data_IF_082079922376
#
_entry.id   IF_082079922376
#
_cell.length_a   1.000
_cell.length_b   1.000
_cell.length_c   1.000
_cell.angle_alpha   90.00
_cell.angle_beta   90.00
_cell.angle_gamma   90.00
#
_symmetry.space_group_name_H-M   'P 1'
#
loop_
_entity.id
_entity.type
_entity.pdbx_description
1 polymer ?
#
# COMPACT_ATOMS: atom_id res chain seq x y z
N UNK A 1 42.76 -5.37 -20.01
CA UNK A 1 43.36 -5.05 -18.98
C UNK A 1 42.68 -3.89 -18.01
N UNK A 2 41.42 -4.71 -17.45
CA UNK A 2 40.78 -4.29 -16.04
C UNK A 2 39.26 -4.47 -16.34
N UNK A 3 39.24 -5.64 -15.79
CA UNK A 3 38.33 -6.40 -15.04
C UNK A 3 37.30 -5.53 -13.64
N UNK A 4 36.80 -4.74 -13.70
CA UNK A 4 35.92 -4.69 -12.96
C UNK A 4 34.91 -5.55 -11.69
N UNK A 5 36.34 -5.95 -11.28
CA UNK A 5 35.54 -6.92 -10.02
C UNK A 5 34.34 -5.74 -9.23
N UNK A 6 33.50 -6.17 -9.74
CA UNK A 6 31.93 -5.52 -9.11
C UNK A 6 32.14 -6.38 -7.47
N UNK A 7 32.55 -6.30 -6.26
CA UNK A 7 32.24 -6.73 -5.32
C UNK A 7 31.13 -7.25 -4.22
N UNK A 8 30.32 -8.36 -5.55
CA UNK A 8 28.99 -8.78 -5.12
C UNK A 8 29.50 -9.07 -3.81
N UNK A 9 28.70 -8.43 -2.92
CA UNK A 9 28.80 -9.21 -1.46
C UNK A 9 27.17 -10.20 -1.75
N UNK A 10 27.61 -11.10 -1.28
CA UNK A 10 26.52 -12.21 -0.83
C UNK A 10 25.30 -11.95 -1.03
N UNK A 11 24.02 -12.26 -1.65
CA UNK A 11 23.07 -11.78 -1.76
C UNK A 11 22.71 -12.54 -0.30
N UNK A 12 22.31 -11.93 0.92
CA UNK A 12 21.85 -12.54 1.98
C UNK A 12 20.49 -13.56 1.95
N UNK A 13 19.48 -13.10 1.05
CA UNK A 13 18.09 -12.98 1.12
C UNK A 13 17.90 -12.82 -0.14
N UNK A 14 16.22 -13.20 -0.13
CA UNK A 14 15.09 -12.45 -0.98
C UNK A 14 14.06 -12.28 -0.41
N UNK A 15 13.28 -10.95 -0.90
CA UNK A 15 12.35 -10.20 0.00
C UNK A 15 11.02 -10.39 -1.25
N UNK A 16 10.30 -10.67 -1.05
CA UNK A 16 8.79 -10.95 -1.79
C UNK A 16 7.79 -9.93 -1.10
N UNK A 17 7.45 -8.74 -1.38
CA UNK A 17 6.34 -8.46 -0.75
C UNK A 17 5.58 -8.00 -1.71
N UNK A 18 3.90 -7.97 -0.68
CA UNK A 18 2.99 -7.47 -1.65
C UNK A 18 2.74 -6.05 -1.20
N UNK A 19 2.05 -5.35 -2.27
CA UNK A 19 1.01 -3.81 -2.08
C UNK A 19 0.07 -3.74 -1.39
N UNK A 20 -1.08 -4.54 -1.80
CA UNK A 20 -2.44 -3.49 -1.74
C UNK A 20 -2.61 -4.39 -0.08
N UNK A 21 -2.86 -3.90 0.83
CA UNK A 21 -3.34 -4.65 2.15
C UNK A 21 -1.94 -5.19 2.89
N UNK A 22 -0.95 -4.92 2.01
CA UNK A 22 0.95 -5.00 2.48
C UNK A 22 1.65 -3.71 2.92
N UNK A 23 2.29 -3.58 2.05
CA UNK A 23 3.08 -2.27 1.82
C UNK A 23 2.14 -1.02 1.88
N UNK A 24 0.90 -1.06 1.53
CA UNK A 24 0.35 -0.01 1.10
C UNK A 24 -0.79 -0.33 1.69
N UNK A 25 -1.66 0.60 2.65
CA UNK A 25 -2.66 -0.19 3.73
C UNK A 25 -4.12 -0.30 3.13
N UNK A 26 -4.18 0.65 1.38
CA UNK A 26 -5.57 0.72 0.97
C UNK A 26 -5.20 -0.04 -0.45
N UNK A 27 -6.15 -0.12 -1.68
CA UNK A 27 -6.17 -0.96 -2.19
C UNK A 27 -5.33 0.48 -3.64
N UNK A 28 -4.77 0.12 -3.90
CA UNK A 28 -3.80 1.21 -5.01
C UNK A 28 -4.67 1.32 -6.40
N UNK A 29 -5.50 0.32 -6.56
CA UNK A 29 -6.39 0.27 -7.53
C UNK A 29 -7.61 1.48 -7.58
N UNK A 30 -8.14 1.49 -6.44
CA UNK A 30 -9.08 2.63 -5.60
C UNK A 30 -7.78 4.34 -5.85
N UNK A 31 -6.90 4.45 -5.35
CA UNK A 31 -6.14 5.49 -5.98
C UNK A 31 -5.95 5.76 -7.05
N UNK A 32 -5.38 4.90 -8.23
CA UNK A 32 -5.44 4.93 -9.69
C UNK A 32 -7.11 5.31 -9.90
N UNK A 33 -8.04 5.01 -10.17
CA UNK A 33 -9.39 4.81 -10.11
C UNK A 33 -9.57 6.59 -9.86
N UNK A 34 -9.35 7.13 -8.32
CA UNK A 34 -9.63 8.35 -8.14
C UNK A 34 -8.99 9.39 -8.67
N UNK A 35 -7.72 9.36 -8.89
CA UNK A 35 -6.41 10.05 -9.88
C UNK A 35 -7.02 10.34 -11.43
N UNK A 36 -7.55 8.83 -11.72
CA UNK A 36 -7.83 8.88 -12.78
C UNK A 36 -9.01 9.59 -12.95
N UNK A 37 -10.26 9.47 -12.05
CA UNK A 37 -11.17 10.47 -12.64
C UNK A 37 -11.60 12.20 -12.51
N UNK A 38 -10.33 12.55 -11.34
CA UNK A 38 -9.80 13.44 -10.92
C UNK A 38 -9.22 14.42 -12.15
N UNK A 39 -8.56 13.89 -12.94
CA UNK A 39 -7.60 14.15 -13.84
C UNK A 39 -8.55 14.31 -14.95
N UNK A 40 -9.61 13.39 -15.13
CA UNK A 40 -10.02 13.52 -16.49
C UNK A 40 -11.08 14.31 -16.95
N UNK A 41 -11.10 15.05 -17.95
CA UNK A 41 -12.04 15.72 -18.57
C UNK A 41 -13.54 15.32 -18.70
N UNK A 42 -14.50 15.93 -18.94
CA UNK A 42 -16.14 15.22 -18.77
C UNK A 42 -16.44 14.12 -19.81
N UNK A 43 -15.73 14.37 -20.56
CA UNK A 43 -15.81 13.15 -21.70
C UNK A 43 -15.47 11.45 -21.67
N UNK A 44 -14.27 11.72 -21.08
CA UNK A 44 -13.24 11.07 -20.33
C UNK A 44 -13.68 10.45 -19.07
N UNK A 45 -14.57 11.03 -18.45
CA UNK A 45 -15.01 10.72 -16.50
C UNK A 45 -16.41 9.59 -17.40
N UNK A 46 -17.26 10.56 -18.28
CA UNK A 46 -18.16 9.49 -18.97
C UNK A 46 -17.62 8.28 -19.48
N UNK A 47 -16.47 7.92 -20.28
CA UNK A 47 -15.84 6.40 -20.60
C UNK A 47 -15.84 5.94 -19.26
N UNK A 48 -14.78 6.53 -17.81
CA UNK A 48 -14.23 5.84 -17.32
C UNK A 48 -15.22 4.93 -16.57
N UNK A 49 -16.62 5.65 -15.96
CA UNK A 49 -17.90 5.67 -15.60
C UNK A 49 -18.55 4.65 -16.57
N UNK A 50 -18.51 4.33 -17.73
CA UNK A 50 -18.73 3.66 -18.52
C UNK A 50 -18.26 2.51 -18.36
N UNK A 51 -17.04 2.04 -18.48
CA UNK A 51 -16.00 0.82 -18.36
C UNK A 51 -16.44 0.20 -16.48
N UNK A 52 -16.41 0.98 -15.87
CA UNK A 52 -16.41 0.54 -14.59
C UNK A 52 -18.20 0.09 -14.06
N UNK A 53 -19.16 0.80 -14.82
CA UNK A 53 -20.50 0.34 -14.95
C UNK A 53 -20.80 -1.55 -15.66
N UNK A 54 -19.93 -1.25 -16.20
CA UNK A 54 -19.73 -2.58 -16.95
C UNK A 54 -19.19 -4.13 -16.02
N UNK A 55 -19.36 -3.44 -14.18
CA UNK A 55 -19.25 -4.42 -13.52
C UNK A 55 -20.37 -4.99 -13.40
N UNK A 56 -21.59 -4.19 -12.79
CA UNK A 56 -23.02 -4.33 -12.50
C UNK A 56 -23.57 -5.98 -13.44
N UNK A 57 -22.88 -6.18 -14.25
CA UNK A 57 -23.20 -7.03 -14.91
C UNK A 57 -22.58 -8.81 -14.50
N UNK A 58 -22.04 -8.40 -13.43
CA UNK A 58 -20.86 -10.10 -12.79
C UNK A 58 -20.33 -10.57 -13.46
N UNK A 59 -20.37 -11.58 -13.60
CA UNK A 59 -19.41 -12.93 -14.62
C UNK A 59 -19.46 -12.38 -16.23
N UNK A 60 -20.60 -11.96 -16.74
CA UNK A 60 -21.24 -11.61 -17.71
C UNK A 60 -20.25 -10.39 -18.22
N UNK A 61 -20.06 -9.67 -17.55
CA UNK A 61 -18.85 -7.94 -17.29
C UNK A 61 -17.41 -8.59 -17.17
N UNK A 62 -16.92 -9.79 -17.08
CA UNK A 62 -15.95 -10.49 -16.46
C UNK A 62 -15.72 -9.94 -14.94
N UNK A 63 -16.32 -9.97 -14.18
CA UNK A 63 -16.06 -9.37 -12.50
C UNK A 63 -15.07 -8.30 -12.59
N UNK A 64 -14.40 -8.74 -11.33
CA UNK A 64 -13.41 -7.96 -10.82
C UNK A 64 -12.03 -7.54 -11.82
N UNK A 65 -11.76 -8.10 -12.19
CA UNK A 65 -10.62 -8.56 -13.52
C UNK A 65 -11.30 -7.95 -14.71
N UNK A 66 -12.45 -8.25 -15.53
CA UNK A 66 -12.74 -7.75 -16.65
C UNK A 66 -12.78 -6.29 -16.12
N UNK A 67 -13.10 -5.74 -15.14
CA UNK A 67 -13.25 -4.69 -14.83
C UNK A 67 -12.24 -3.94 -14.82
N UNK A 68 -11.22 -4.08 -14.42
CA UNK A 68 -9.42 -3.89 -14.08
C UNK A 68 -9.36 -3.63 -15.74
N UNK A 69 -9.18 -5.17 -16.33
CA UNK A 69 -9.20 -5.37 -17.72
C UNK A 69 -9.45 -3.90 -18.54
N UNK A 70 -10.87 -3.45 -18.48
CA UNK A 70 -11.00 -2.30 -19.43
C UNK A 70 -11.24 -0.83 -19.06
N UNK A 71 -10.65 -0.43 -17.87
CA UNK A 71 -10.15 0.63 -16.85
C UNK A 71 -8.35 0.65 -17.67
N UNK A 72 -7.78 -0.58 -17.26
CA UNK A 72 -6.51 -0.38 -17.93
C UNK A 72 -6.54 0.01 -19.55
N UNK A 73 -6.65 -0.56 -20.40
CA UNK A 73 -7.72 -0.31 -21.82
C UNK A 73 -8.01 0.77 -22.06
N UNK A 74 -8.78 1.67 -21.38
CA UNK A 74 -8.95 2.52 -21.45
C UNK A 74 -7.83 3.97 -21.16
N UNK A 75 -7.55 3.64 -20.15
CA UNK A 75 -6.27 4.42 -19.90
C UNK A 75 -4.96 4.17 -20.85
N UNK A 76 -4.56 3.15 -21.24
CA UNK A 76 -3.63 2.79 -22.65
C UNK A 76 -3.87 3.61 -23.92
N UNK A 77 -5.59 3.79 -23.94
CA UNK A 77 -5.91 4.71 -25.21
C UNK A 77 -5.53 6.95 -24.78
N UNK A 78 -6.13 6.83 -23.65
CA UNK A 78 -4.79 7.97 -23.52
C UNK A 78 -3.83 8.82 -24.07
N UNK A 79 -3.92 10.01 -23.93
CA UNK A 79 -2.23 10.98 -24.64
C UNK A 79 -1.35 10.54 -23.03
N UNK A 80 0.23 11.04 -23.71
CA UNK A 80 0.98 10.25 -22.42
C UNK A 80 1.17 11.13 -21.33
N UNK A 81 0.76 12.85 -21.37
CA UNK A 81 1.08 13.59 -20.63
C UNK A 81 -0.34 13.07 -19.66
N UNK A 82 -1.24 12.86 -20.24
CA UNK A 82 -2.44 12.44 -18.80
C UNK A 82 -2.07 11.32 -18.21
N UNK A 83 -1.58 9.97 -19.21
CA UNK A 83 -1.02 9.32 -18.60
C UNK A 83 0.06 9.42 -16.78
N UNK A 84 1.40 10.18 -17.39
CA UNK A 84 1.93 10.77 -17.26
C UNK A 84 0.98 11.44 -14.92
N UNK A 85 -0.19 12.48 -15.83
CA UNK A 85 -0.37 13.11 -14.76
C UNK A 85 -0.97 12.15 -13.91
N UNK A 86 -2.04 11.20 -14.28
CA UNK A 86 -2.57 10.17 -13.42
C UNK A 86 -1.65 9.24 -12.84
N UNK A 87 -0.47 8.77 -13.28
CA UNK A 87 0.43 7.99 -12.24
C UNK A 87 1.18 8.57 -11.47
N UNK A 88 1.84 9.85 -11.49
CA UNK A 88 1.85 10.84 -10.70
C UNK A 88 1.37 11.56 -9.55
N UNK A 89 -0.07 11.08 -9.56
CA UNK A 89 -1.47 11.30 -8.53
C UNK A 89 -1.42 9.89 -7.82
N UNK A 90 -1.42 8.99 -8.65
CA UNK A 90 -1.67 7.95 -7.64
C UNK A 90 -0.50 7.18 -6.64
N UNK A 91 0.64 8.25 -7.44
CA UNK A 91 2.29 7.42 -6.36
C UNK A 91 2.06 8.80 -5.31
N UNK A 92 1.44 10.15 -5.64
CA UNK A 92 1.07 10.47 -4.38
C UNK A 92 -0.04 10.20 -3.45
N UNK A 93 -1.10 9.48 -3.48
CA UNK A 93 -2.05 9.05 -2.84
C UNK A 93 -1.28 7.76 -2.38
N UNK A 94 -1.15 6.74 -3.07
CA UNK A 94 0.25 5.57 -2.42
C UNK A 94 0.90 5.92 -1.54
N UNK A 95 1.90 6.55 -1.38
CA UNK A 95 2.77 7.57 -0.38
C UNK A 95 2.18 7.59 0.73
N UNK A 96 0.42 8.25 0.95
CA UNK A 96 0.26 8.48 1.99
C UNK A 96 -0.83 7.27 3.23
N UNK A 97 -0.26 6.54 2.52
CA UNK A 97 -0.82 5.36 2.91
C UNK A 97 -0.01 3.88 2.97
N UNK A 98 1.12 4.02 3.31
CA UNK A 98 2.14 2.67 2.91
C UNK A 98 2.73 2.77 4.70
N UNK A 99 2.70 1.22 5.03
CA UNK A 99 2.77 1.17 6.40
C UNK A 99 4.14 1.05 6.64
N UNK A 100 4.42 2.05 7.50
CA UNK A 100 5.63 1.97 8.34
C UNK A 100 6.40 0.56 8.66
N UNK A 101 5.75 0.34 9.59
CA UNK A 101 6.53 -0.96 10.15
C UNK A 101 6.80 -1.93 8.76
N UNK A 102 6.55 -2.36 7.73
CA UNK A 102 6.82 -3.20 6.45
C UNK A 102 7.89 -2.01 5.83
N UNK A 103 7.60 -0.67 5.55
CA UNK A 103 8.82 0.12 5.53
C UNK A 103 10.01 -0.18 5.52
N UNK A 104 9.81 0.11 7.08
CA UNK A 104 11.02 -0.10 8.09
C UNK A 104 11.62 -1.61 8.05
N UNK A 105 11.10 -2.88 8.25
CA UNK A 105 11.48 -3.91 7.76
C UNK A 105 12.13 -4.19 6.58
N UNK A 106 11.50 -3.71 5.23
CA UNK A 106 12.04 -3.51 4.20
C UNK A 106 13.43 -3.04 4.08
N UNK A 107 13.98 -1.93 4.57
CA UNK A 107 15.16 -0.77 4.99
C UNK A 107 15.70 -1.62 5.67
N UNK A 108 15.65 -2.53 6.46
CA UNK A 108 16.25 -3.36 7.53
C UNK A 108 16.95 -4.71 6.82
N UNK A 109 15.91 -5.05 6.15
CA UNK A 109 16.53 -6.11 4.95
C UNK A 109 17.12 -5.72 4.14
N UNK A 110 17.18 -5.17 3.48
CA UNK A 110 18.30 -4.23 2.34
C UNK A 110 19.25 -4.15 2.86
N UNK A 111 19.77 -3.03 3.91
CA UNK A 111 20.60 -3.18 4.90
C UNK A 111 21.39 -3.74 5.36
N UNK A 112 20.74 -5.10 5.28
CA UNK A 112 21.47 -6.89 5.67
C UNK A 112 22.04 -7.30 4.43
N UNK A 113 21.84 -7.14 3.37
CA UNK A 113 21.96 -7.62 1.94
C UNK A 113 21.02 -8.32 1.40
N UNK A 114 19.66 -8.47 2.10
CA UNK A 114 18.87 -8.94 0.88
C UNK A 114 18.40 -8.01 -0.20
N UNK A 115 18.01 -9.10 -1.20
CA UNK A 115 17.23 -8.33 -2.47
C UNK A 115 15.78 -8.04 -2.43
N UNK A 116 14.97 -6.95 -2.43
CA UNK A 116 13.84 -6.38 -1.92
C UNK A 116 12.83 -5.86 -3.30
N UNK A 117 11.91 -7.42 -3.38
CA UNK A 117 10.70 -7.67 -5.18
C UNK A 117 9.76 -6.97 -4.77
N UNK A 118 9.13 -6.30 -5.18
CA UNK A 118 7.76 -5.83 -5.07
C UNK A 118 6.79 -7.23 -5.85
N UNK A 119 6.00 -7.68 -5.41
CA UNK A 119 5.44 -8.99 -6.00
C UNK A 119 4.16 -8.47 -5.71
N UNK A 120 3.08 -7.88 -7.01
CA UNK A 120 1.62 -7.91 -6.60
C UNK A 120 0.83 -8.01 -7.49
N UNK A 121 -0.51 -8.32 -7.35
CA UNK A 121 -2.11 -8.03 -8.52
C UNK A 121 -1.86 -6.51 -9.15
N UNK A 122 -1.77 -5.53 -8.34
CA UNK A 122 -1.51 -4.15 -9.21
C UNK A 122 -0.61 -4.13 -10.58
N UNK A 123 -1.32 -2.95 -11.56
CA UNK A 123 -1.07 -2.66 -12.61
C UNK A 123 0.57 -2.29 -12.44
N UNK A 124 1.84 -2.64 -13.33
CA UNK A 124 2.85 -2.39 -13.21
C UNK A 124 2.65 -1.13 -14.03
N UNK A 125 2.12 -0.28 -14.58
CA UNK A 125 1.94 1.14 -15.20
C UNK A 125 2.45 1.72 -13.81
N UNK A 126 1.67 1.46 -12.75
CA UNK A 126 1.88 2.55 -11.46
C UNK A 126 2.63 1.47 -10.17
N UNK A 127 2.61 0.13 -10.27
CA UNK A 127 3.42 -0.46 -9.17
C UNK A 127 5.14 -0.32 -9.09
N UNK A 128 5.69 -0.52 -10.86
CA UNK A 128 7.09 -0.29 -11.04
C UNK A 128 7.73 1.39 -10.83
N UNK A 129 7.18 2.64 -11.10
CA UNK A 129 7.58 3.83 -10.99
C UNK A 129 7.46 3.80 -9.27
N UNK A 130 6.24 3.08 -8.51
CA UNK A 130 5.87 2.79 -7.24
C UNK A 130 7.47 2.48 -6.35
N UNK A 131 7.86 0.97 -6.88
CA UNK A 131 9.11 0.12 -6.36
C UNK A 131 9.75 0.74 -6.65
N UNK A 132 10.59 1.69 -7.55
CA UNK A 132 11.67 2.36 -7.83
C UNK A 132 11.45 2.89 -6.90
N UNK A 133 10.65 3.91 -6.67
CA UNK A 133 10.56 5.19 -5.49
C UNK A 133 11.09 4.80 -4.16
N UNK A 134 10.77 3.80 -3.84
CA UNK A 134 10.55 3.04 -2.37
C UNK A 134 12.26 2.20 -2.26
N UNK A 135 12.99 2.12 -3.66
CA UNK A 135 14.45 1.43 -3.71
C UNK A 135 14.00 -0.25 -3.87
N UNK A 136 13.36 -0.62 -4.43
CA UNK A 136 12.87 -1.68 -4.63
C UNK A 136 13.98 -1.87 -6.18
N UNK A 137 14.36 -3.57 -6.08
CA UNK A 137 15.22 -4.11 -7.22
C UNK A 137 14.97 -4.58 -8.08
N UNK A 138 13.52 -4.82 -8.00
CA UNK A 138 12.47 -4.95 -8.76
C UNK A 138 11.09 -5.20 -8.67
N UNK A 139 10.01 -5.33 -9.46
CA UNK A 139 8.75 -5.25 -9.97
C UNK A 139 8.09 -6.10 -10.60
N UNK A 140 7.19 -7.25 -10.10
CA UNK A 140 6.84 -8.54 -10.88
C UNK A 140 5.09 -7.62 -10.11
N UNK A 141 4.63 -7.52 -11.27
CA UNK A 141 3.04 -6.68 -11.15
C UNK A 141 2.09 -7.57 -12.38
N UNK A 142 1.04 -6.74 -12.70
CA UNK A 142 -0.10 -7.26 -13.33
C UNK A 142 0.27 -6.46 -14.55
N UNK A 143 0.67 -6.80 -15.81
CA UNK A 143 1.10 -6.05 -17.08
C UNK A 143 -0.38 -5.58 -17.86
N UNK A 144 -0.07 -4.45 -18.58
CA UNK A 144 -1.23 -3.17 -19.33
C UNK A 144 -1.58 -4.72 -20.00
N UNK A 145 -2.61 -4.30 -20.78
CA UNK A 145 -3.41 -4.43 -21.71
C UNK A 145 -2.98 -4.69 -23.24
N UNK A 146 -1.70 -3.65 -23.34
CA UNK A 146 -1.02 -3.86 -24.71
C UNK A 146 -0.19 -4.61 -25.14
N UNK A 147 0.23 -6.02 -24.01
CA UNK A 147 1.38 -6.58 -24.48
C UNK A 147 0.67 -8.31 -24.88
N UNK A 148 -0.33 -8.61 -24.25
CA UNK A 148 -1.18 -9.79 -24.68
C UNK A 148 -2.27 -9.74 -25.21
N UNK A 149 -2.81 -10.62 -26.27
CA UNK A 149 -4.10 -11.36 -26.70
C UNK A 149 -5.00 -11.60 -25.51
N UNK A 150 -4.53 -12.11 -24.69
CA UNK A 150 -4.90 -13.13 -22.97
C UNK A 150 -4.52 -12.27 -21.64
N UNK A 151 -4.75 -11.35 -21.54
CA UNK A 151 -4.78 -10.45 -19.83
C UNK A 151 -4.99 -10.78 -18.71
N UNK A 152 -4.04 -11.13 -17.72
CA UNK A 152 -4.34 -11.58 -16.55
C UNK A 152 -3.59 -11.09 -15.31
N UNK A 153 -4.50 -11.36 -14.13
CA UNK A 153 -3.71 -10.67 -13.19
C UNK A 153 -2.45 -11.97 -12.24
N UNK A 154 -1.76 -10.41 -11.97
CA UNK A 154 -0.79 -11.75 -11.06
C UNK A 154 -1.01 -11.85 -10.11
N UNK A 155 -1.97 -12.64 -9.88
CA UNK A 155 -2.39 -13.32 -8.23
C UNK A 155 -2.27 -14.36 -8.46
N UNK A 156 -2.34 -15.57 -6.83
CA UNK A 156 -2.14 -16.32 -6.69
C UNK A 156 -1.48 -17.51 -7.42
N UNK A 157 -1.23 -18.49 -7.87
CA UNK A 157 -0.61 -19.58 -8.31
C UNK A 157 0.43 -18.76 -9.57
N UNK A 158 -0.15 -17.78 -10.42
CA UNK A 158 0.34 -16.98 -11.36
C UNK A 158 1.65 -16.32 -10.47
N UNK A 159 1.40 -15.27 -9.68
CA UNK A 159 2.17 -14.70 -8.84
C UNK A 159 3.05 -14.97 -8.15
N UNK A 160 2.87 -16.49 -7.53
CA UNK A 160 4.04 -17.19 -7.28
C UNK A 160 4.81 -18.39 -8.54
N UNK A 161 4.26 -18.49 -9.78
CA UNK A 161 5.48 -18.87 -10.84
C UNK A 161 6.33 -17.73 -11.30
N UNK A 162 5.37 -16.66 -11.54
CA UNK A 162 6.39 -15.24 -11.52
C UNK A 162 7.54 -15.16 -10.33
N UNK A 163 7.22 -15.34 -9.30
CA UNK A 163 8.47 -15.39 -8.25
C UNK A 163 9.19 -16.23 -8.82
N UNK A 164 8.83 -17.39 -8.63
CA UNK A 164 10.09 -19.24 -9.16
C UNK A 164 10.66 -18.55 -10.58
N UNK A 165 10.43 -18.74 -11.15
CA UNK A 165 11.09 -17.85 -12.49
C UNK A 165 11.97 -17.13 -12.17
N UNK A 166 11.39 -16.04 -11.88
CA UNK A 166 12.23 -15.13 -11.87
C UNK A 166 13.51 -15.61 -10.59
N UNK A 167 13.52 -15.74 -9.51
CA UNK A 167 14.59 -16.67 -8.85
C UNK A 167 15.58 -17.66 -9.23
N UNK A 168 14.61 -18.27 -10.25
CA UNK A 168 15.61 -19.09 -11.22
C UNK A 168 16.31 -18.78 -12.71
N UNK A 169 16.16 -17.34 -12.83
CA UNK A 169 16.90 -16.50 -13.93
C UNK A 169 17.69 -15.83 -12.76
N UNK A 170 17.14 -15.20 -11.63
CA UNK A 170 18.30 -14.31 -11.10
C UNK A 170 19.29 -15.13 -10.24
N UNK A 171 19.13 -16.41 -9.89
CA UNK A 171 20.23 -16.88 -8.83
C UNK A 171 20.61 -18.55 -9.31
N UNK A 172 19.85 -18.94 -10.69
CA UNK A 172 19.45 -20.47 -10.98
C UNK A 172 18.82 -21.32 -10.30
N UNK A 173 19.98 -22.70 -9.62
CA UNK A 173 19.64 -24.04 -9.19
C UNK A 173 19.57 -23.37 -7.37
N UNK A 174 20.05 -22.44 -6.82
CA UNK A 174 20.76 -22.72 -5.72
C UNK A 174 20.19 -21.17 -5.36
N UNK A 175 19.05 -20.43 -5.37
CA UNK A 175 18.19 -19.70 -4.61
C UNK A 175 18.48 -19.36 -3.11
N UNK A 176 18.94 -18.14 -2.85
CA UNK A 176 19.26 -17.67 -1.33
C UNK A 176 17.31 -18.16 -0.51
N UNK A 177 17.58 -17.59 0.76
CA UNK A 177 16.34 -17.71 1.50
C UNK A 177 15.36 -16.61 1.05
N UNK A 178 13.78 -17.06 1.52
CA UNK A 178 13.29 -16.40 0.90
C UNK A 178 11.94 -15.71 1.71
N UNK A 179 11.63 -14.59 2.19
CA UNK A 179 10.91 -14.08 2.53
C UNK A 179 9.80 -13.51 2.00
N UNK A 180 8.52 -13.61 2.74
CA UNK A 180 7.57 -13.43 1.64
C UNK A 180 6.51 -12.62 3.05
N UNK A 181 6.52 -11.46 2.92
CA UNK A 181 5.69 -10.47 3.15
C UNK A 181 4.29 -10.33 2.43
N UNK A 182 3.55 -10.22 3.23
CA UNK A 182 1.98 -10.73 2.83
C UNK A 182 0.77 -10.35 3.67
N UNK A 183 -0.43 -9.96 3.66
CA UNK A 183 -2.01 -9.80 4.59
C UNK A 183 -3.10 -10.62 3.73
N UNK A 184 -2.79 -11.38 2.55
CA UNK A 184 -3.52 -11.77 1.87
C UNK A 184 -3.63 -13.39 1.78
N UNK A 185 -4.92 -14.19 1.94
CA UNK A 185 -4.62 -16.06 1.39
C UNK A 185 -4.92 -16.00 0.22
N UNK A 186 -4.85 -14.92 -0.89
CA UNK A 186 -4.61 -15.75 -2.39
C UNK A 186 -3.04 -15.76 -2.53
N UNK A 187 -2.00 -15.11 -1.70
CA UNK A 187 -0.60 -15.77 -1.79
C UNK A 187 0.09 -16.96 -1.08
N UNK A 188 -1.25 -18.04 -0.58
CA UNK A 188 -0.72 -18.72 -0.20
C UNK A 188 0.49 -20.13 -0.97
N UNK A 189 0.02 -20.02 -2.16
CA UNK A 189 1.56 -20.21 -3.22
C UNK A 189 2.57 -19.73 -3.40
N UNK A 190 2.58 -18.38 -3.09
CA UNK A 190 3.57 -17.79 -2.55
C UNK A 190 4.48 -18.08 -1.31
N UNK A 191 3.60 -18.14 -0.38
CA UNK A 191 4.16 -18.61 1.08
C UNK A 191 4.59 -19.83 0.94
N UNK A 192 4.17 -20.99 0.42
CA UNK A 192 4.64 -22.39 -0.13
C UNK A 192 6.41 -22.26 -0.42
N UNK A 193 6.79 -21.36 -1.25
CA UNK A 193 8.06 -21.17 -1.28
C UNK A 193 9.64 -20.56 -0.41
N UNK A 194 8.95 -19.96 0.57
CA UNK A 194 9.24 -19.09 1.84
C UNK A 194 9.30 -19.98 2.93
N UNK A 195 10.88 -19.45 3.41
CA UNK A 195 11.54 -20.19 4.74
C UNK A 195 10.77 -18.79 5.80
N UNK A 196 10.70 -17.74 5.09
CA UNK A 196 9.98 -16.93 6.49
C UNK A 196 8.66 -15.94 5.95
N UNK A 197 7.62 -16.34 6.79
CA UNK A 197 6.95 -15.58 6.07
C UNK A 197 6.19 -14.27 7.33
N UNK A 198 6.33 -13.18 7.01
CA UNK A 198 5.91 -11.96 7.66
C UNK A 198 4.27 -11.80 7.28
N UNK A 199 3.16 -11.82 7.65
CA UNK A 199 1.77 -11.15 7.81
C UNK A 199 1.53 -10.02 8.47
N UNK A 200 1.46 -9.27 7.35
CA UNK A 200 0.40 -7.56 7.79
C UNK A 200 -0.66 -8.13 7.96
N UNK A 201 -1.44 -8.72 9.20
CA UNK A 201 -2.99 -8.70 9.09
C UNK A 201 -3.30 -8.58 10.69
N UNK A 202 -4.75 -8.92 10.92
CA UNK A 202 -5.56 -8.90 12.73
C UNK A 202 -5.26 -10.41 12.57
N UNK A 203 -4.88 -10.54 13.59
CA UNK A 203 -4.81 -11.99 14.36
C UNK A 203 -5.65 -12.97 13.36
N UNK A 204 -6.71 -13.03 13.62
CA UNK A 204 -7.95 -14.06 12.71
C UNK A 204 -7.55 -14.23 11.39
N UNK A 205 -6.88 -13.42 10.80
CA UNK A 205 -6.32 -13.66 9.39
C UNK A 205 -4.93 -13.98 9.31
N UNK A 206 -4.13 -13.52 10.19
CA UNK A 206 -2.61 -14.38 10.84
C UNK A 206 -3.18 -15.89 11.14
N UNK A 207 -3.60 -16.45 11.36
CA UNK A 207 -4.03 -17.75 12.07
C UNK A 207 -4.85 -18.36 10.89
N UNK A 208 -5.69 -17.99 9.79
CA UNK A 208 -5.78 -18.45 9.08
C UNK A 208 -5.26 -18.92 7.66
N UNK A 209 -4.13 -17.84 7.77
CA UNK A 209 -3.01 -17.77 6.54
C UNK A 209 -1.90 -18.96 7.22
N UNK A 210 -1.77 -19.07 8.28
CA UNK A 210 -1.02 -19.72 9.13
C UNK A 210 -1.37 -21.29 9.07
N UNK A 211 -2.40 -21.68 9.84
CA UNK A 211 -3.24 -22.37 9.89
C UNK A 211 -3.06 -23.52 8.53
N UNK A 212 -2.75 -22.66 7.56
CA UNK A 212 -3.20 -22.82 6.00
C UNK A 212 -1.69 -23.65 5.26
N UNK A 213 -0.45 -22.85 6.36
CA UNK A 213 0.43 -23.33 6.08
C UNK A 213 0.86 -24.88 6.09
N UNK A 214 1.54 -25.66 5.18
CA UNK A 214 1.81 -27.08 5.70
C UNK A 214 3.25 -27.65 6.03
N UNK A 215 4.35 -26.70 6.17
CA UNK A 215 5.69 -26.87 6.43
C UNK A 215 5.86 -26.38 7.79
N UNK A 216 7.54 -26.22 7.48
CA UNK A 216 8.54 -26.04 9.16
C UNK A 216 8.70 -23.97 8.81
N UNK A 217 7.93 -23.20 8.00
CA UNK A 217 7.88 -22.37 8.07
C UNK A 217 7.87 -21.39 8.69
N UNK A 218 8.75 -19.92 9.63
CA UNK A 218 8.57 -19.27 10.25
C UNK A 218 7.97 -18.48 10.03
N UNK A 219 6.57 -18.24 10.75
CA UNK A 219 5.78 -16.68 10.95
C UNK A 219 6.41 -15.87 11.81
N UNK A 220 6.06 -14.54 11.26
CA UNK A 220 6.02 -13.45 11.99
C UNK A 220 4.73 -12.48 11.73
N UNK A 221 4.49 -12.07 12.72
CA UNK A 221 2.49 -10.94 12.86
C UNK A 221 3.07 -9.51 12.74
N UNK A 222 2.95 -8.80 11.50
CA UNK A 222 2.56 -7.07 11.43
C UNK A 222 1.36 -6.83 11.76
N UNK A 223 0.61 -6.82 12.88
CA UNK A 223 -0.85 -6.33 13.13
C UNK A 223 -0.73 -4.45 12.78
N UNK A 224 -1.82 -4.46 12.38
CA UNK A 224 -1.97 -3.28 11.42
C UNK A 224 -2.33 -2.66 13.07
N UNK A 225 -1.62 -1.70 13.11
CA UNK A 225 -2.52 -0.63 14.80
C UNK A 225 -1.79 -1.26 16.00
N UNK A 226 -1.05 -2.32 16.43
CA UNK A 226 -0.17 -2.83 16.94
C UNK A 226 1.00 -1.74 17.44
N UNK A 227 1.23 -1.08 18.31
CA UNK A 227 2.20 -0.50 18.64
C UNK A 227 3.86 -1.56 18.65
N UNK A 228 4.35 -0.69 17.91
CA UNK A 228 5.72 -1.12 17.78
C UNK A 228 7.02 -0.56 18.93
N UNK A 229 7.48 -1.18 19.30
CA UNK A 229 8.31 -0.53 20.66
C UNK A 229 8.66 0.68 19.69
N UNK A 230 9.36 0.88 18.67
CA UNK A 230 9.87 2.00 18.31
C UNK A 230 9.04 2.92 17.69
N UNK A 231 7.85 3.16 18.36
CA UNK A 231 7.15 4.03 18.45
C UNK A 231 6.54 5.20 17.04
N UNK A 232 5.60 5.41 16.98
CA UNK A 232 4.62 6.67 16.26
C UNK A 232 3.56 7.04 16.90
N UNK A 233 3.14 8.57 16.36
CA UNK A 233 1.90 9.13 17.03
C UNK A 233 1.01 9.07 15.80
N UNK A 234 0.02 8.69 16.27
CA UNK A 234 -0.92 9.27 15.37
C UNK A 234 -1.92 10.82 15.52
N UNK A 235 -2.23 11.60 14.79
CA UNK A 235 -2.77 12.29 14.63
C UNK A 235 -3.58 12.73 14.47
N UNK A 236 -4.81 13.03 14.75
CA UNK A 236 -6.01 13.53 13.82
C UNK A 236 -6.06 14.95 13.02
N UNK A 237 -6.14 14.41 12.49
CA UNK A 237 -6.56 15.86 11.38
C UNK A 237 -8.06 15.84 10.53
N UNK A 238 -8.81 17.02 10.35
CA UNK A 238 -9.84 16.90 9.76
C UNK A 238 -10.71 15.86 9.59
N UNK A 239 -11.08 14.69 10.35
CA UNK A 239 -11.65 13.34 10.17
C UNK A 239 -11.09 12.38 9.85
N UNK A 240 -9.79 12.16 9.40
CA UNK A 240 -9.24 11.31 9.60
C UNK A 240 -7.91 11.07 10.70
N UNK A 241 -7.64 10.04 11.60
CA UNK A 241 -6.51 9.27 11.82
C UNK A 241 -5.14 9.57 10.51
N UNK A 242 -4.07 10.51 11.23
CA UNK A 242 -2.53 10.45 10.38
C UNK A 242 -1.77 10.00 10.77
N UNK A 243 -0.93 8.69 10.48
CA UNK A 243 0.23 8.20 11.46
C UNK A 243 0.36 6.52 10.97
N UNK A 244 1.17 5.78 11.49
CA UNK A 244 1.99 6.55 12.62
C UNK A 244 3.16 7.42 11.59
N UNK A 245 3.56 8.76 12.14
CA UNK A 245 3.80 10.14 11.88
C UNK A 245 5.44 9.75 13.09
N UNK A 246 6.75 10.07 12.81
CA UNK A 246 7.30 10.42 13.76
C UNK A 246 7.61 11.94 14.50
N UNK A 247 8.51 11.97 15.57
CA UNK A 247 8.45 13.10 16.44
C UNK A 247 9.05 14.66 15.55
N UNK A 248 9.57 14.14 14.49
CA UNK A 248 9.59 15.86 13.59
C UNK A 248 8.45 15.98 12.86
N UNK A 249 8.01 15.39 12.35
CA UNK A 249 7.06 15.44 11.49
C UNK A 249 5.37 15.85 12.46
N UNK A 250 5.19 15.26 13.36
CA UNK A 250 4.21 15.29 14.44
C UNK A 250 4.80 17.09 14.86
N UNK A 251 6.16 17.30 15.31
CA UNK A 251 6.13 18.95 15.39
C UNK A 251 6.05 19.63 14.53
N UNK A 252 6.23 19.42 13.32
CA UNK A 252 5.95 20.24 11.34
C UNK A 252 4.66 20.44 11.01
N UNK A 253 3.74 19.65 11.81
CA UNK A 253 2.52 19.45 11.29
C UNK A 253 1.85 20.31 12.55
N UNK A 254 2.38 20.14 14.10
CA UNK A 254 1.45 21.28 15.03
C UNK A 254 2.42 22.69 14.58
N UNK A 255 3.53 23.00 14.12
CA UNK A 255 4.32 24.17 13.53
C UNK A 255 2.82 24.80 12.65
N UNK A 256 2.33 24.13 11.76
CA UNK A 256 1.24 24.78 10.76
C UNK A 256 0.02 24.67 11.31
N UNK A 257 -0.55 23.45 12.43
CA UNK A 257 -1.86 23.75 12.73
C UNK A 257 -2.89 23.92 14.01
N UNK A 258 -2.92 25.08 14.06
CA UNK A 258 -3.06 25.25 15.67
C UNK A 258 -4.66 24.52 16.50
N UNK A 259 -5.25 23.54 15.90
CA UNK A 259 -5.89 22.86 16.18
C UNK A 259 -6.22 21.45 16.15
N UNK A 260 -5.08 21.31 16.68
CA UNK A 260 -4.66 19.88 16.40
C UNK A 260 -5.06 19.00 18.07
N UNK A 261 -5.85 17.82 17.36
CA UNK A 261 -5.61 17.09 19.09
C UNK A 261 -4.57 15.36 18.81
N UNK A 262 -4.19 15.44 20.18
CA UNK A 262 -3.59 14.30 20.18
C UNK A 262 -4.36 13.13 21.03
N UNK A 263 -4.20 11.82 20.96
CA UNK A 263 -5.41 10.69 21.79
C UNK A 263 -4.07 10.65 22.97
N UNK A 264 -4.85 10.64 23.84
CA UNK A 264 -4.29 10.45 25.11
C UNK A 264 -4.54 8.78 26.07
N UNK A 265 -5.44 8.16 25.15
CA UNK A 265 -5.81 6.77 25.53
C UNK A 265 -7.13 6.92 26.39
N UNK A 266 -7.59 5.96 26.54
CA UNK A 266 -9.40 5.24 26.93
C UNK A 266 -10.16 6.92 25.95
N UNK A 267 -10.42 6.88 24.84
CA UNK A 267 -11.20 7.53 23.71
C UNK A 267 -10.42 9.21 24.40
N UNK A 268 -9.92 9.19 25.19
CA UNK A 268 -9.61 10.85 25.81
C UNK A 268 -9.05 11.63 24.70
N UNK A 269 -8.73 12.64 24.35
CA UNK A 269 -8.55 13.28 23.55
C UNK A 269 -7.64 14.93 24.04
N UNK A 270 -6.60 15.27 23.98
CA UNK A 270 -5.74 16.23 24.39
C UNK A 270 -5.41 17.50 23.48
N UNK A 271 -5.63 18.11 23.54
CA UNK A 271 -5.64 19.72 22.74
C UNK A 271 -3.72 19.63 22.72
N UNK A 272 -3.38 19.73 21.88
CA UNK A 272 -1.48 19.86 21.78
C UNK A 272 -1.13 21.31 21.88
N UNK A 273 -1.10 21.79 22.81
CA UNK A 273 -0.09 23.00 23.33
C UNK A 273 1.29 22.98 22.85
N UNK A 274 1.62 24.46 22.07
CA UNK A 274 3.31 24.57 22.39
C UNK A 274 3.99 24.66 24.07
N UNK A 275 5.09 23.60 23.61
CA UNK A 275 5.69 23.40 25.17
C UNK A 275 4.90 22.24 25.72
N UNK A 276 4.33 21.66 24.99
CA UNK A 276 4.10 20.72 25.66
C UNK A 276 4.40 19.07 25.65
N UNK A 277 4.70 18.16 26.78
CA UNK A 277 5.30 16.95 26.69
C UNK A 277 4.31 15.63 25.94
N UNK A 278 4.95 15.72 24.46
CA UNK A 278 4.06 14.99 24.10
C UNK A 278 4.04 13.25 24.27
N UNK A 279 5.33 12.83 24.88
CA UNK A 279 5.24 11.27 25.53
C UNK A 279 3.99 10.97 26.30
N UNK A 280 2.88 11.64 26.75
CA UNK A 280 1.84 10.96 27.10
C UNK A 280 0.41 10.88 26.47
N UNK A 281 0.93 10.73 24.77
CA UNK A 281 -0.14 10.45 24.02
C UNK A 281 -0.37 9.17 23.94
N UNK A 282 -1.54 8.62 24.15
CA UNK A 282 -1.96 7.17 24.50
C UNK A 282 -1.67 5.95 23.69
N UNK A 283 -1.86 4.78 23.96
CA UNK A 283 -1.08 3.63 23.01
C UNK A 283 -2.70 3.49 21.52
N UNK A 284 -2.37 3.41 20.37
CA UNK A 284 -3.29 2.77 18.94
C UNK A 284 -4.69 1.97 19.91
N UNK A 285 -4.31 0.95 20.62
CA UNK A 285 -5.63 0.25 21.13
C UNK A 285 -6.88 1.37 21.20
N UNK A 286 -6.62 2.56 22.24
CA UNK A 286 -7.21 3.38 22.08
C UNK A 286 -8.41 4.35 21.32
N UNK A 287 -7.61 4.31 20.01
CA UNK A 287 -7.94 5.27 19.08
C UNK A 287 -8.96 4.87 18.31
N UNK A 288 -10.63 5.33 18.53
CA UNK A 288 -11.72 4.69 17.96
C UNK A 288 -11.97 4.25 16.71
N UNK A 289 -12.24 3.42 16.09
CA UNK A 289 -12.41 3.36 14.14
C UNK A 289 -12.67 4.56 13.91
N UNK A 290 -12.24 5.07 12.97
CA UNK A 290 -12.91 6.29 11.80
C UNK A 290 -14.60 6.17 11.90
N UNK A 291 -15.49 7.22 11.48
CA UNK A 291 -16.16 7.22 11.64
C UNK A 291 -16.88 6.71 10.83
N UNK A 292 -18.14 5.89 10.65
CA UNK A 292 -18.68 5.88 9.23
C UNK A 292 -18.71 6.50 8.05
N UNK A 293 -18.91 6.24 6.88
CA UNK A 293 -18.95 6.87 5.91
C UNK A 293 -20.11 8.27 6.17
N UNK A 294 -21.17 7.61 6.49
CA UNK A 294 -22.60 8.22 6.74
C UNK A 294 -21.63 9.56 7.93
N UNK A 295 -21.48 9.09 8.76
CA UNK A 295 -20.73 10.05 9.65
C UNK A 295 -19.79 11.06 9.09
N UNK A 296 -18.93 10.26 8.72
CA UNK A 296 -17.82 11.48 7.90
C UNK A 296 -18.42 11.96 7.12
N UNK A 297 -19.28 12.06 6.06
CA UNK A 297 -20.39 12.38 5.57
C UNK A 297 -20.91 14.26 5.85
N UNK A 298 -21.80 13.41 6.86
CA UNK A 298 -22.59 14.73 8.00
C UNK A 298 -21.56 15.32 8.88
N UNK A 299 -20.28 14.77 9.23
CA UNK A 299 -19.42 16.22 9.91
C UNK A 299 -18.87 16.90 8.65
N UNK A 300 -18.26 16.60 7.78
CA UNK A 300 -17.90 17.26 6.73
C UNK A 300 -18.88 18.47 6.02
N UNK A 301 -20.42 17.94 6.38
CA UNK A 301 -21.24 18.92 5.36
C UNK A 301 -21.47 20.24 6.71
N UNK A 302 -21.79 19.41 8.05
CA UNK A 302 -21.68 20.53 8.95
C UNK A 302 -20.29 21.56 9.46
N UNK A 303 -19.06 21.10 9.32
CA UNK A 303 -18.23 21.80 8.97
C UNK A 303 -18.36 22.42 7.86
N UNK A 304 -18.48 22.23 6.61
CA UNK A 304 -18.75 23.41 5.55
C UNK A 304 -19.48 24.21 5.69
N UNK A 305 -20.52 24.14 6.09
CA UNK A 305 -21.68 25.01 6.69
C UNK A 305 -20.72 26.01 8.20
N UNK A 306 -20.27 25.21 8.89
CA UNK A 306 -19.58 26.62 9.91
C UNK A 306 -18.26 27.29 9.48
N UNK A 307 -17.89 26.55 8.94
CA UNK A 307 -16.51 27.35 7.99
C UNK A 307 -16.98 28.76 7.07
N UNK A 308 -18.23 27.87 5.99
CA UNK A 308 -18.76 28.92 5.39
C UNK A 308 -19.70 30.35 6.19
N UNK A 309 -20.18 29.87 7.19
CA UNK A 309 -20.69 31.04 8.52
C UNK A 309 -19.64 31.65 9.03
N UNK A 310 -18.83 31.12 9.31
CA UNK A 310 -16.76 31.99 9.78
C UNK A 310 -16.51 32.72 9.50
N UNK A 311 -16.66 32.40 7.68
CA UNK A 311 -15.98 33.40 7.00
C UNK A 311 -14.70 33.05 6.64
N UNK A 312 -13.90 31.52 7.41
CA UNK A 312 -12.77 31.07 6.90
C UNK A 312 -12.27 30.52 5.83
N UNK A 313 -11.96 31.20 4.60
CA UNK A 313 -11.70 30.80 3.64
C UNK A 313 -10.35 30.67 3.62
N UNK A 314 -9.54 29.55 3.14
CA UNK A 314 -8.11 29.37 2.99
C UNK A 314 -8.45 28.90 1.48
#
# INVERSE_FOLDING_TARGET
MMEAKQDHQAVTGVVFCDLDGTLVLGNSFHSFLLASWRTAGALQRAQLAHQLALRAFGSRGGGHAGMKRRVLRWFSGLQEREKAEIVERTLSEMRSMVSQPVSNMLKDLRAEGHVVVLATAAPTIYAIPFASSFGFDECLGTLGTETNAVWFELVGERKAQACRQWLSRTFGPCPPAVTVITDHPDDLPLIEIAETIVIQARQEIFEKISGAATGTQAFQLIEPGRVDERGGYWLWFDDRAVGPIDWYEVKTVLSKHRYCLGHVGNGLWQRIVPGMDLAAFGKSVDIPPPPPVRQRVTINAKRRVLRDWLGIFH
#
